data_IF_467653831382
#
_entry.id   IF_467653831382
#
_cell.length_a   1.000
_cell.length_b   1.000
_cell.length_c   1.000
_cell.angle_alpha   90.00
_cell.angle_beta   90.00
_cell.angle_gamma   90.00
#
_symmetry.space_group_name_H-M   'P 1'
#
loop_
_entity.id
_entity.type
_entity.pdbx_description
1 polymer ?
#
# COMPACT_ATOMS: atom_id res chain seq x y z
N UNK A 1 0.20 -6.44 23.59
CA UNK A 1 0.96 -7.09 22.34
C UNK A 1 0.59 -5.77 21.64
N UNK A 2 1.93 -4.94 20.73
CA UNK A 2 1.71 -4.46 19.79
C UNK A 2 1.90 -4.33 18.78
N UNK A 3 1.16 -4.53 17.54
CA UNK A 3 1.68 -4.55 16.57
C UNK A 3 2.71 -3.30 15.46
N UNK A 4 3.78 -3.59 15.36
CA UNK A 4 4.17 -2.45 14.45
C UNK A 4 3.62 -3.59 12.77
N UNK A 5 3.26 -2.31 12.36
CA UNK A 5 3.37 -2.61 10.49
C UNK A 5 4.32 -1.35 9.80
N UNK A 6 4.82 -1.92 8.85
CA UNK A 6 5.49 -1.37 7.83
C UNK A 6 5.09 -1.07 6.84
N UNK A 7 4.78 0.17 6.05
CA UNK A 7 4.51 0.39 5.24
C UNK A 7 5.65 0.68 3.75
N UNK A 8 5.49 0.87 2.68
CA UNK A 8 6.26 1.32 2.03
C UNK A 8 5.25 2.32 1.30
N UNK A 9 5.58 3.94 1.84
CA UNK A 9 4.88 4.80 0.90
C UNK A 9 5.67 5.17 -0.43
N UNK A 10 5.43 4.94 -1.61
CA UNK A 10 6.19 5.96 -2.90
C UNK A 10 6.20 7.34 -2.36
N UNK A 11 7.32 7.66 -1.72
CA UNK A 11 7.29 9.16 -2.06
C UNK A 11 8.43 9.92 -2.78
N UNK A 12 7.76 9.88 -4.15
CA UNK A 12 8.20 10.73 -5.08
C UNK A 12 8.46 11.97 -4.57
N UNK A 13 10.08 12.67 -4.67
CA UNK A 13 10.44 13.67 -3.93
C UNK A 13 9.94 14.51 -5.51
N UNK A 14 9.70 15.76 -5.13
CA UNK A 14 9.46 16.80 -5.78
C UNK A 14 10.73 17.35 -6.56
N UNK A 15 10.80 17.19 -8.01
CA UNK A 15 12.06 17.86 -8.40
C UNK A 15 11.40 19.13 -9.34
N UNK A 16 11.36 20.17 -8.05
CA UNK A 16 11.31 21.60 -8.14
C UNK A 16 12.22 21.85 -9.43
N UNK A 17 11.31 22.21 -11.03
CA UNK A 17 12.24 22.90 -12.03
C UNK A 17 12.10 24.37 -11.75
N UNK A 18 13.07 24.29 -11.62
CA UNK A 18 14.15 25.98 -11.44
C UNK A 18 13.27 26.96 -12.39
N UNK A 19 12.53 28.00 -11.78
CA UNK A 19 11.79 28.38 -13.10
C UNK A 19 12.75 29.86 -13.48
N UNK A 20 12.40 30.16 -14.54
CA UNK A 20 13.51 30.90 -15.79
C UNK A 20 13.14 32.44 -14.93
N UNK A 21 14.18 33.02 -14.59
CA UNK A 21 13.98 34.47 -14.74
C UNK A 21 13.20 35.12 -15.90
N UNK A 22 12.90 36.18 -15.25
CA UNK A 22 11.50 36.89 -16.00
C UNK A 22 11.06 38.50 -14.91
N UNK A 23 11.59 39.32 -15.35
CA UNK A 23 11.89 40.89 -14.56
C UNK A 23 10.31 41.37 -14.79
N UNK A 24 10.16 42.13 -13.58
CA UNK A 24 9.16 43.14 -13.40
C UNK A 24 7.52 42.71 -13.28
N UNK A 25 6.92 43.50 -12.15
CA UNK A 25 5.71 44.46 -11.93
C UNK A 25 5.38 44.56 -10.79
N UNK A 26 5.55 45.56 -9.31
CA UNK A 26 4.72 45.47 -8.58
C UNK A 26 3.16 45.67 -8.63
N UNK A 27 2.44 45.25 -7.52
CA UNK A 27 0.76 45.57 -7.42
C UNK A 27 0.21 44.66 -6.32
N UNK A 28 0.30 45.59 -4.92
CA UNK A 28 -0.92 45.58 -4.16
C UNK A 28 -1.77 44.47 -3.08
N UNK A 29 -1.64 45.29 -2.09
CA UNK A 29 -2.45 44.61 -0.68
C UNK A 29 -3.56 44.33 -0.75
N UNK A 30 -4.13 43.46 -0.29
CA UNK A 30 -5.95 43.31 0.26
C UNK A 30 -5.96 42.35 1.11
N UNK A 31 -6.72 42.79 2.13
CA UNK A 31 -6.61 42.55 3.54
C UNK A 31 -8.29 42.49 3.77
N UNK A 32 -8.98 40.80 3.99
CA UNK A 32 -10.10 40.38 4.68
C UNK A 32 -9.84 39.32 5.26
N UNK A 33 -10.36 39.37 6.75
CA UNK A 33 -9.64 38.13 7.69
C UNK A 33 -11.21 37.35 8.13
N UNK A 34 -11.23 36.80 8.80
CA UNK A 34 -11.63 36.00 9.29
C UNK A 34 -13.03 35.40 9.17
N UNK A 35 -12.75 34.11 8.70
CA UNK A 35 -13.47 32.95 8.34
C UNK A 35 -13.24 31.48 9.87
N UNK A 36 -13.08 31.36 10.81
CA UNK A 36 -12.64 30.71 11.36
C UNK A 36 -14.25 30.16 13.03
N UNK A 37 -15.06 30.97 13.03
CA UNK A 37 -15.55 31.29 14.52
C UNK A 37 -17.62 31.14 14.19
N UNK A 38 -17.95 30.60 13.33
CA UNK A 38 -19.44 30.99 13.55
C UNK A 38 -20.17 29.28 12.74
N UNK A 39 -19.86 28.37 13.19
CA UNK A 39 -20.30 27.52 12.85
C UNK A 39 -20.43 26.61 14.31
N UNK A 40 -20.54 26.94 15.25
CA UNK A 40 -20.76 26.37 16.49
C UNK A 40 -21.48 27.05 17.55
N UNK A 41 -23.10 27.47 16.98
CA UNK A 41 -24.08 27.80 17.95
C UNK A 41 -25.26 27.85 16.96
N UNK A 42 -25.66 26.57 16.61
CA UNK A 42 -27.27 26.67 16.42
C UNK A 42 -27.31 25.48 16.17
N UNK A 43 -28.12 24.91 17.39
CA UNK A 43 -29.10 23.90 17.45
C UNK A 43 -29.35 23.47 18.61
N UNK A 44 -29.70 24.70 19.45
CA UNK A 44 -30.64 23.91 21.21
C UNK A 44 -31.92 25.33 20.92
N UNK A 45 -32.78 24.66 21.76
CA UNK A 45 -34.30 25.20 22.08
C UNK A 45 -35.00 24.94 20.42
N UNK A 46 -36.41 24.44 20.74
CA UNK A 46 -36.85 23.46 22.15
C UNK A 46 -38.46 23.43 21.84
N UNK A 47 -39.10 22.45 22.06
CA UNK A 47 -40.61 22.33 22.40
C UNK A 47 -40.45 21.09 22.66
N UNK A 48 -41.03 20.44 23.88
CA UNK A 48 -42.38 21.22 24.92
C UNK A 48 -42.45 19.69 25.58
N UNK A 49 -42.74 20.42 27.48
CA UNK A 49 -43.83 19.07 28.30
C UNK A 49 -44.42 20.26 28.99
N UNK A 50 -45.17 19.55 29.88
CA UNK A 50 -45.71 18.22 30.09
C UNK A 50 -47.03 18.03 30.18
N UNK A 51 -47.63 16.74 30.32
CA UNK A 51 -48.94 16.07 30.96
C UNK A 51 -48.75 14.79 31.43
N UNK A 52 -49.12 14.47 32.77
CA UNK A 52 -49.94 13.36 33.40
C UNK A 52 -49.08 11.93 33.12
N UNK A 53 -48.26 11.14 34.02
CA UNK A 53 -48.22 9.80 35.04
C UNK A 53 -49.99 9.48 34.89
N UNK A 54 -50.07 8.26 35.68
CA UNK A 54 -49.11 7.18 36.00
C UNK A 54 -49.95 6.00 35.53
N UNK A 55 -48.20 4.71 35.05
CA UNK A 55 -48.58 3.47 35.57
C UNK A 55 -47.40 3.16 35.55
N UNK A 56 -46.63 3.03 37.19
CA UNK A 56 -45.57 2.29 37.54
C UNK A 56 -45.94 0.94 37.40
N UNK A 57 -45.11 -0.22 36.97
CA UNK A 57 -44.88 -1.44 36.26
C UNK A 57 -44.51 -1.88 35.21
N UNK A 58 -43.84 -1.09 34.84
CA UNK A 58 -43.69 -1.90 33.23
C UNK A 58 -42.54 -2.04 32.15
N UNK A 59 -41.30 -1.69 33.20
CA UNK A 59 -39.93 -1.35 32.51
C UNK A 59 -38.82 -2.41 33.61
N UNK A 60 -39.26 -3.63 33.61
CA UNK A 60 -38.31 -5.46 34.09
C UNK A 60 -37.77 -6.01 33.27
N UNK A 61 -38.76 -5.99 31.69
CA UNK A 61 -38.23 -7.60 30.91
C UNK A 61 -38.16 -7.02 29.51
N UNK A 62 -36.92 -5.95 29.47
CA UNK A 62 -36.17 -5.60 28.14
C UNK A 62 -35.17 -6.20 28.34
N UNK A 63 -34.23 -6.66 29.44
CA UNK A 63 -32.95 -6.87 29.40
C UNK A 63 -32.54 -8.43 29.60
N UNK A 64 -33.40 -8.58 29.76
CA UNK A 64 -33.02 -10.73 29.68
C UNK A 64 -32.99 -11.16 28.65
N UNK A 65 -33.88 -10.66 27.60
CA UNK A 65 -33.86 -11.35 26.12
C UNK A 65 -32.04 -11.92 25.32
N UNK A 66 -31.39 -10.70 25.58
CA UNK A 66 -30.32 -10.13 24.61
C UNK A 66 -29.53 -11.33 25.51
N UNK A 67 -29.22 -11.26 26.69
CA UNK A 67 -28.09 -11.99 27.78
C UNK A 67 -28.29 -13.66 27.07
N UNK A 68 -29.24 -13.99 27.08
CA UNK A 68 -29.90 -15.72 26.82
C UNK A 68 -29.26 -16.12 25.61
N UNK A 69 -29.55 -14.85 24.42
CA UNK A 69 -29.03 -15.58 23.05
C UNK A 69 -27.80 -15.98 22.69
N UNK A 70 -26.86 -14.58 23.42
CA UNK A 70 -25.75 -14.86 22.91
C UNK A 70 -25.02 -15.77 23.66
N UNK A 71 -25.21 -16.45 24.64
CA UNK A 71 -24.60 -18.00 25.17
C UNK A 71 -25.18 -19.21 23.91
N UNK A 72 -26.42 -19.54 23.55
CA UNK A 72 -26.29 -20.48 22.99
C UNK A 72 -25.46 -20.56 21.79
N UNK A 73 -25.43 -19.74 21.04
CA UNK A 73 -24.61 -19.33 20.05
C UNK A 73 -22.78 -19.70 20.60
N UNK A 74 -22.34 -19.59 21.41
CA UNK A 74 -21.32 -20.22 21.92
C UNK A 74 -20.91 -21.62 22.24
N UNK A 75 -21.90 -21.99 22.50
CA UNK A 75 -22.29 -23.69 22.68
C UNK A 75 -22.39 -24.93 21.40
N UNK A 76 -22.53 -24.30 20.36
CA UNK A 76 -22.52 -25.12 18.85
C UNK A 76 -21.09 -25.06 17.78
N UNK A 77 -20.39 -25.11 18.60
CA UNK A 77 -18.96 -24.72 18.05
C UNK A 77 -18.41 -26.00 17.45
N UNK A 78 -19.69 -26.42 16.21
CA UNK A 78 -18.77 -27.16 15.16
C UNK A 78 -18.14 -26.41 13.75
N UNK A 79 -17.39 -25.71 14.03
CA UNK A 79 -16.51 -25.28 12.81
C UNK A 79 -15.56 -26.23 12.90
N UNK A 80 -15.35 -27.07 12.43
CA UNK A 80 -14.61 -28.23 12.23
C UNK A 80 -14.03 -27.34 10.59
N UNK A 81 -13.19 -26.68 10.45
CA UNK A 81 -12.33 -26.09 9.50
C UNK A 81 -11.32 -27.87 9.46
N UNK A 82 -11.86 -28.11 8.35
CA UNK A 82 -10.97 -29.44 7.81
C UNK A 82 -9.84 -28.63 6.68
N UNK A 83 -8.33 -28.56 7.37
CA UNK A 83 -7.35 -28.61 7.49
C UNK A 83 -6.80 -28.79 5.59
N UNK A 84 -6.85 -27.56 4.44
CA UNK A 84 -6.59 -27.95 3.30
C UNK A 84 -5.02 -27.20 3.85
N UNK A 85 -4.07 -27.36 2.69
CA UNK A 85 -3.04 -26.36 2.68
C UNK A 85 -3.79 -24.92 2.52
N UNK A 86 -2.56 -24.16 3.13
CA UNK A 86 -2.75 -22.26 3.23
C UNK A 86 -3.04 -22.36 1.59
N UNK A 87 -3.96 -21.83 0.87
CA UNK A 87 -3.63 -21.54 -0.42
C UNK A 87 -3.73 -19.97 -0.52
N UNK A 88 -3.08 -19.40 -1.61
CA UNK A 88 -3.15 -18.50 -1.48
C UNK A 88 -4.03 -17.06 -1.24
N UNK A 89 -3.59 -15.59 -0.94
CA UNK A 89 -4.78 -15.04 -0.74
C UNK A 89 -5.08 -14.70 -1.92
N UNK A 90 -6.66 -14.19 -1.95
CA UNK A 90 -7.07 -14.06 -3.56
C UNK A 90 -6.95 -12.64 -4.02
N UNK A 91 -6.29 -12.17 -5.06
CA UNK A 91 -6.34 -10.79 -5.21
C UNK A 91 -7.10 -10.13 -5.20
N UNK A 92 -7.44 -9.30 -4.31
CA UNK A 92 -8.60 -8.22 -4.07
C UNK A 92 -8.19 -6.85 -5.13
N UNK A 93 -8.83 -6.60 -5.30
CA UNK A 93 -9.25 -5.11 -6.14
C UNK A 93 -9.21 -3.78 -4.99
N UNK A 94 -8.88 -2.56 -4.71
CA UNK A 94 -8.79 -1.86 -3.82
C UNK A 94 -9.86 -1.18 -4.64
N UNK A 95 -9.89 -0.80 -5.62
CA UNK A 95 -10.84 0.07 -6.75
C UNK A 95 -11.69 -0.46 -7.62
N UNK A 96 -13.08 -0.26 -7.74
CA UNK A 96 -13.90 -0.40 -8.68
C UNK A 96 -13.85 0.21 -9.76
N UNK A 97 -13.06 0.61 -10.32
CA UNK A 97 -12.06 1.29 -10.99
C UNK A 97 -12.44 0.28 -12.17
N UNK A 98 -11.90 0.77 -13.76
CA UNK A 98 -11.50 0.14 -15.11
C UNK A 98 -9.71 0.40 -15.29
N UNK A 99 -9.42 -0.80 -15.38
CA UNK A 99 -7.47 -0.33 -15.53
C UNK A 99 -7.49 0.35 -16.76
N UNK A 100 -6.30 2.19 -16.35
CA UNK A 100 -5.89 2.95 -16.49
C UNK A 100 -4.91 2.52 -17.33
N UNK A 101 -3.87 2.06 -17.28
CA UNK A 101 -2.94 1.57 -18.12
C UNK A 101 -3.21 0.15 -18.61
N UNK A 102 -2.38 -0.64 -19.81
CA UNK A 102 -2.21 -1.60 -20.20
C UNK A 102 -1.90 -2.95 -19.60
N UNK A 103 -1.23 -2.65 -18.28
CA UNK A 103 -1.20 -3.51 -17.33
C UNK A 103 -1.53 -3.17 -15.30
N UNK A 104 -2.68 -3.87 -15.40
CA UNK A 104 -3.52 -3.24 -14.40
C UNK A 104 -2.98 -3.83 -12.99
N UNK A 105 -2.80 -3.77 -11.85
CA UNK A 105 -2.02 -4.03 -10.24
C UNK A 105 -2.89 -5.21 -9.95
N UNK A 106 -4.20 -5.49 -10.32
CA UNK A 106 -4.46 -7.07 -10.85
C UNK A 106 -4.14 -7.73 -11.24
N UNK A 107 -3.35 -7.82 -12.29
CA UNK A 107 -2.61 -8.06 -13.22
C UNK A 107 -1.25 -8.66 -12.42
N UNK A 108 -0.53 -7.63 -11.96
CA UNK A 108 0.81 -7.41 -11.44
C UNK A 108 0.37 -8.53 -9.97
N UNK A 109 -0.68 -8.23 -9.49
CA UNK A 109 -0.95 -9.53 -8.27
C UNK A 109 -1.19 -10.46 -8.83
N UNK A 110 -1.67 -11.04 -9.70
CA UNK A 110 -2.00 -12.27 -10.26
C UNK A 110 -0.92 -13.26 -10.61
N UNK A 111 0.54 -12.15 -11.56
CA UNK A 111 1.65 -12.70 -11.01
C UNK A 111 2.58 -12.91 -10.39
N UNK A 112 2.53 -12.05 -9.15
CA UNK A 112 3.48 -11.85 -7.60
C UNK A 112 2.78 -13.37 -6.81
N UNK A 113 1.04 -13.55 -6.52
CA UNK A 113 0.84 -14.08 -5.61
C UNK A 113 0.91 -15.62 -5.86
N UNK A 114 2.27 -15.98 -5.82
CA UNK A 114 2.64 -17.29 -6.22
C UNK A 114 2.87 -18.33 -4.99
N UNK A 115 1.71 -19.62 -4.93
CA UNK A 115 2.35 -20.64 -4.55
C UNK A 115 3.59 -20.50 -3.76
N UNK A 116 4.36 -20.54 -4.73
CA UNK A 116 6.14 -20.54 -4.44
C UNK A 116 7.26 -19.34 -4.17
N UNK A 117 6.25 -18.39 -3.60
CA UNK A 117 6.87 -17.03 -3.54
C UNK A 117 7.24 -17.31 -2.16
N UNK A 118 6.35 -17.99 -1.28
CA UNK A 118 7.29 -17.89 0.14
C UNK A 118 8.88 -18.59 0.28
N UNK A 119 9.05 -19.84 -0.77
CA UNK A 119 10.04 -20.58 -1.24
C UNK A 119 11.32 -19.44 -1.75
N UNK A 120 11.04 -18.92 -2.97
CA UNK A 120 11.66 -17.80 -3.24
C UNK A 120 12.15 -16.98 -2.07
N UNK A 121 11.62 -16.60 -1.40
CA UNK A 121 11.96 -15.77 0.05
C UNK A 121 12.68 -15.96 1.03
N UNK A 122 13.04 -17.28 1.14
CA UNK A 122 13.65 -18.54 1.74
C UNK A 122 13.06 -18.37 2.82
N UNK A 123 11.09 -18.54 3.03
CA UNK A 123 10.56 -18.70 4.00
C UNK A 123 9.40 -20.06 3.71
N UNK A 124 10.00 -21.22 3.21
CA UNK A 124 8.81 -21.73 2.34
C UNK A 124 7.81 -22.36 3.24
N UNK A 125 7.62 -22.23 4.82
CA UNK A 125 6.82 -22.67 5.75
C UNK A 125 5.98 -21.62 6.01
N UNK A 126 5.93 -20.23 5.36
CA UNK A 126 5.46 -19.05 5.59
C UNK A 126 3.90 -19.41 4.32
N UNK A 127 3.06 -18.66 4.22
CA UNK A 127 1.92 -18.25 3.33
C UNK A 127 1.59 -16.68 3.00
N UNK A 128 0.98 -16.63 1.69
CA UNK A 128 0.44 -15.20 1.57
C UNK A 128 -0.52 -15.12 2.54
N UNK A 129 -0.59 -13.95 3.83
CA UNK A 129 -1.81 -13.52 4.54
C UNK A 129 -2.50 -12.45 3.93
N UNK A 130 -1.74 -11.90 3.09
CA UNK A 130 -2.72 -10.78 1.98
C UNK A 130 -2.50 -10.76 0.74
N UNK A 131 -2.91 -10.71 -0.26
CA UNK A 131 -2.18 -9.82 -1.74
C UNK A 131 -3.82 -9.26 -2.36
N UNK A 132 -2.80 -7.87 -2.80
CA UNK A 132 -3.43 -7.01 -3.22
C UNK A 132 -3.15 -6.50 -4.74
N UNK A 133 -3.97 -5.99 -5.71
CA UNK A 133 -3.42 -5.21 -6.84
C UNK A 133 -4.20 -3.89 -6.89
N UNK A 134 -3.96 -2.83 -6.50
CA UNK A 134 -4.19 -1.17 -7.14
C UNK A 134 -3.53 -0.35 -7.86
N UNK A 135 -3.66 0.81 -8.41
CA UNK A 135 -3.29 2.00 -9.04
C UNK A 135 -3.35 2.64 -7.99
N UNK A 136 -1.71 3.16 -7.40
CA UNK A 136 -1.75 4.39 -7.26
C UNK A 136 -1.57 5.54 -8.03
N UNK A 137 -1.81 6.95 -7.39
CA UNK A 137 -1.70 8.28 -8.36
C UNK A 137 -1.06 9.35 -7.51
N UNK A 138 -0.27 9.93 -8.08
CA UNK A 138 1.01 10.82 -7.97
C UNK A 138 0.14 11.95 -8.41
N UNK A 139 0.14 12.86 -8.09
CA UNK A 139 0.08 14.28 -8.38
C UNK A 139 1.59 15.10 -8.64
N UNK A 140 1.70 15.76 -9.46
CA UNK A 140 2.77 16.53 -9.93
C UNK A 140 2.15 18.06 -9.55
N UNK A 141 3.63 19.08 -9.14
CA UNK A 141 2.98 19.96 -8.77
C UNK A 141 3.06 20.99 -10.01
N UNK A 142 3.07 20.62 -11.13
CA UNK A 142 2.22 21.13 -12.24
C UNK A 142 0.74 20.65 -12.83
N UNK A 143 -0.20 20.22 -11.76
CA UNK A 143 -0.98 19.74 -11.76
C UNK A 143 -1.21 18.05 -12.42
N UNK A 144 -0.29 17.63 -12.66
CA UNK A 144 -0.16 16.57 -13.85
C UNK A 144 -0.45 15.46 -12.64
N UNK A 145 -1.10 14.14 -13.69
CA UNK A 145 -1.14 13.30 -12.17
C UNK A 145 -0.94 12.05 -13.14
N UNK A 146 0.17 11.28 -12.53
CA UNK A 146 0.79 9.71 -12.73
C UNK A 146 0.07 8.92 -11.88
N UNK A 147 -0.45 7.83 -13.28
CA UNK A 147 -0.90 6.20 -12.56
C UNK A 147 -0.35 5.66 -12.47
N UNK A 148 0.28 4.58 -11.26
CA UNK A 148 1.33 3.89 -11.28
C UNK A 148 0.33 2.54 -11.00
N UNK A 149 0.19 1.27 -11.20
CA UNK A 149 -0.28 -0.09 -11.21
C UNK A 149 0.57 -1.00 -10.18
N UNK A 150 0.42 -1.28 -9.36
CA UNK A 150 1.12 -2.08 -8.67
C UNK A 150 0.26 -3.14 -7.61
N UNK A 151 1.22 -3.86 -7.07
CA UNK A 151 0.65 -5.44 -5.79
C UNK A 151 1.53 -5.50 -4.69
N UNK A 152 0.67 -5.91 -3.97
CA UNK A 152 0.99 -6.18 -2.83
C UNK A 152 1.18 -7.35 -2.18
N UNK A 153 1.97 -8.65 -1.87
CA UNK A 153 1.74 -9.61 -1.16
C UNK A 153 2.51 -9.45 0.06
N UNK A 154 1.63 -9.89 1.09
CA UNK A 154 2.05 -9.83 2.51
C UNK A 154 2.21 -11.61 3.13
N UNK A 155 3.45 -11.52 3.49
CA UNK A 155 3.81 -12.71 4.21
C UNK A 155 4.03 -12.45 6.05
N UNK A 156 4.12 -13.53 6.51
CA UNK A 156 4.47 -13.26 7.94
C UNK A 156 5.72 -12.20 8.43
N UNK A 157 6.52 -12.43 7.60
CA UNK A 157 8.13 -12.17 7.56
C UNK A 157 8.41 -10.76 6.51
N UNK A 158 8.05 -11.36 5.68
CA UNK A 158 7.87 -10.28 3.96
C UNK A 158 6.37 -9.83 3.74
N UNK A 159 6.73 -8.18 3.41
CA UNK A 159 6.27 -7.76 2.23
C UNK A 159 6.78 -7.74 1.21
N UNK A 160 6.29 -8.43 0.21
CA UNK A 160 7.16 -7.98 -1.94
C UNK A 160 5.63 -7.16 -2.51
N UNK A 161 6.50 -5.90 -2.95
CA UNK A 161 5.72 -5.29 -4.19
C UNK A 161 5.90 -5.52 -5.03
N UNK A 162 5.59 -5.73 -6.10
CA UNK A 162 5.28 -5.22 -8.11
C UNK A 162 4.72 -3.80 -8.34
N UNK A 163 5.68 -3.49 -8.91
CA UNK A 163 4.74 -2.27 -9.74
C UNK A 163 5.58 -1.79 -10.88
N UNK A 164 4.92 -1.01 -12.08
CA UNK A 164 5.42 -0.82 -13.34
C UNK A 164 5.20 0.76 -13.65
N UNK A 165 6.13 1.14 -14.23
CA UNK A 165 5.95 2.19 -14.89
C UNK A 165 6.32 2.51 -16.45
N UNK A 166 5.80 3.14 -17.27
CA UNK A 166 5.75 3.11 -18.44
C UNK A 166 6.35 4.12 -19.00
N UNK A 167 7.32 5.02 -18.50
CA UNK A 167 8.47 6.48 -18.76
C UNK A 167 9.51 5.72 -19.49
N UNK A 168 9.96 6.59 -20.30
CA UNK A 168 10.55 6.00 -21.61
C UNK A 168 12.17 6.31 -20.91
N UNK A 169 12.37 6.72 -19.60
CA UNK A 169 13.56 6.46 -18.96
C UNK A 169 14.28 5.54 -18.65
N UNK A 170 15.61 4.90 -19.79
CA UNK A 170 16.12 4.26 -19.80
C UNK A 170 16.80 3.82 -18.26
N UNK A 171 16.49 2.69 -17.43
CA UNK A 171 16.91 2.22 -16.39
C UNK A 171 18.35 2.17 -16.19
N UNK A 172 19.03 1.90 -17.05
CA UNK A 172 20.86 2.15 -17.29
C UNK A 172 20.94 3.57 -16.31
N UNK A 173 19.92 4.47 -16.80
CA UNK A 173 20.53 6.05 -16.97
C UNK A 173 19.95 6.50 -15.14
N UNK A 174 18.72 5.34 -14.66
CA UNK A 174 18.20 5.49 -13.32
C UNK A 174 19.54 5.75 -12.44
N UNK A 175 20.40 4.76 -12.47
CA UNK A 175 21.35 4.49 -11.58
C UNK A 175 22.22 5.98 -10.55
N UNK A 176 21.75 6.74 -11.72
CA UNK A 176 22.52 8.17 -11.33
C UNK A 176 21.57 8.71 -10.27
N UNK A 177 20.37 8.42 -10.06
CA UNK A 177 19.31 8.82 -9.33
C UNK A 177 18.93 8.86 -8.38
N UNK A 178 18.96 7.07 -8.53
CA UNK A 178 18.74 6.34 -7.44
C UNK A 178 19.80 5.96 -5.81
N UNK A 179 20.76 7.35 -5.90
CA UNK A 179 21.26 7.23 -4.42
C UNK A 179 22.59 6.19 -4.53
N UNK A 180 23.35 6.30 -3.41
CA UNK A 180 24.78 6.17 -3.55
C UNK A 180 25.22 4.48 -3.95
N UNK A 181 24.01 3.94 -3.00
CA UNK A 181 23.30 2.52 -3.12
C UNK A 181 23.14 1.98 -4.48
N UNK A 182 22.89 2.52 -5.23
CA UNK A 182 22.38 2.00 -6.48
C UNK A 182 23.58 1.26 -7.44
N UNK A 183 23.01 0.21 -7.69
CA UNK A 183 23.86 -0.74 -8.26
C UNK A 183 23.59 -1.35 -9.45
N UNK A 184 24.03 -1.11 -10.70
CA UNK A 184 23.49 -1.43 -11.99
C UNK A 184 24.29 -3.19 -12.13
N UNK A 185 23.03 -4.02 -12.85
CA UNK A 185 22.64 -5.08 -13.02
C UNK A 185 21.99 -6.03 -13.62
N UNK A 186 22.05 -7.41 -14.31
CA UNK A 186 20.95 -7.78 -15.12
C UNK A 186 20.19 -8.81 -15.03
N UNK A 187 18.88 -8.25 -15.06
CA UNK A 187 18.03 -10.13 -14.77
C UNK A 187 17.36 -10.31 -15.87
N UNK A 188 17.77 -12.09 -16.57
CA UNK A 188 16.58 -12.52 -17.60
C UNK A 188 17.05 -11.57 -18.80
N UNK A 189 18.12 -10.96 -19.02
CA UNK A 189 19.45 -10.00 -19.90
C UNK A 189 18.42 -8.75 -20.25
N UNK A 190 18.13 -8.28 -19.13
CA UNK A 190 17.34 -6.89 -19.12
C UNK A 190 18.20 -6.21 -18.01
N UNK A 191 18.46 -4.92 -18.55
CA UNK A 191 18.92 -3.59 -17.86
C UNK A 191 18.41 -3.62 -16.17
N UNK A 192 19.03 -3.67 -15.22
CA UNK A 192 18.45 -3.62 -13.61
C UNK A 192 19.09 -2.80 -13.37
N UNK A 193 18.74 -2.08 -11.97
CA UNK A 193 19.32 -1.36 -10.73
C UNK A 193 18.47 -2.09 -9.70
N UNK A 194 19.62 -2.37 -8.89
CA UNK A 194 19.36 -2.71 -7.08
C UNK A 194 19.75 -1.42 -6.51
N UNK A 195 18.91 -0.91 -5.74
CA UNK A 195 19.04 0.08 -4.98
C UNK A 195 18.31 -0.36 -3.55
N UNK A 196 18.32 0.63 -2.65
CA UNK A 196 18.21 0.50 -0.77
C UNK A 196 17.08 1.80 -0.89
N UNK A 197 16.19 1.77 0.09
CA UNK A 197 14.96 2.88 0.16
C UNK A 197 14.51 2.39 1.81
N UNK A 198 13.92 3.51 2.32
CA UNK A 198 13.72 3.40 3.67
C UNK A 198 12.07 2.98 3.44
N UNK A 199 11.45 2.39 4.18
CA UNK A 199 9.98 1.87 4.71
C UNK A 199 9.89 3.06 6.15
N UNK A 200 8.26 2.90 6.13
CA UNK A 200 7.74 4.09 7.01
C UNK A 200 6.88 3.05 8.07
N UNK A 201 7.63 3.09 9.25
CA UNK A 201 6.54 2.50 10.58
C UNK A 201 5.41 2.98 10.77
N UNK A 202 4.25 2.58 11.01
CA UNK A 202 3.25 2.86 11.67
C UNK A 202 2.98 1.91 12.78
N UNK A 203 2.77 2.85 13.96
CA UNK A 203 2.56 2.60 15.22
C UNK A 203 0.74 2.54 15.78
N UNK A 204 -0.03 1.18 15.86
CA UNK A 204 -1.48 1.83 16.27
C UNK A 204 -1.40 1.30 17.87
N UNK A 205 -1.68 1.95 18.51
CA UNK A 205 -2.34 2.06 19.97
C UNK A 205 -3.72 1.79 20.22
N UNK A 206 -3.80 0.52 20.52
CA UNK A 206 -5.09 -0.26 20.48
C UNK A 206 -6.07 0.33 21.74
N UNK A 207 -5.68 1.03 22.25
CA UNK A 207 -6.63 1.98 23.10
C UNK A 207 -6.68 3.31 23.03
N UNK A 208 -7.32 3.77 21.91
CA UNK A 208 -7.76 5.07 20.74
C UNK A 208 -7.17 6.13 20.69
N UNK A 209 -5.82 5.53 20.99
CA UNK A 209 -4.53 7.00 20.23
C UNK A 209 -4.23 7.25 19.06
N UNK A 210 -3.84 8.50 18.85
CA UNK A 210 -3.01 8.44 17.33
C UNK A 210 -2.13 8.04 17.08
N UNK A 211 -2.07 7.57 15.47
CA UNK A 211 -1.27 6.68 15.06
C UNK A 211 0.25 7.30 14.93
N UNK A 212 1.43 7.09 15.30
CA UNK A 212 2.77 7.46 15.42
C UNK A 212 3.26 6.66 14.32
N UNK A 213 3.63 7.51 13.60
CA UNK A 213 4.86 7.62 12.15
C UNK A 213 6.30 7.36 12.48
N UNK A 214 6.36 6.70 11.47
CA UNK A 214 8.47 7.04 12.09
C UNK A 214 8.71 6.26 10.92
N UNK A 215 10.67 6.30 10.73
CA UNK A 215 11.61 5.39 9.91
C UNK A 215 10.80 3.72 10.41
N UNK A 216 10.96 3.07 8.64
CA UNK A 216 10.65 2.04 9.15
C UNK A 216 11.86 1.25 8.53
N UNK A 217 11.95 -0.19 8.65
CA UNK A 217 13.34 -0.86 8.02
C UNK A 217 13.31 -0.77 6.78
N UNK A 218 14.04 -1.53 6.37
CA UNK A 218 14.83 -1.12 5.02
C UNK A 218 13.86 -1.92 4.20
N UNK A 219 13.83 -1.40 2.55
CA UNK A 219 13.58 -2.06 1.46
C UNK A 219 14.58 -1.91 0.65
N UNK A 220 14.58 -3.34 0.34
CA UNK A 220 15.46 -3.93 -0.94
C UNK A 220 14.50 -3.62 -2.57
N UNK A 221 15.17 -3.06 -3.57
CA UNK A 221 14.27 -2.67 -4.51
C UNK A 221 15.26 -2.74 -5.99
N UNK A 222 14.45 -3.52 -7.09
CA UNK A 222 15.11 -3.62 -7.76
C UNK A 222 14.28 -2.79 -9.22
N UNK A 223 14.64 -2.26 -9.53
CA UNK A 223 14.45 -1.66 -11.52
C UNK A 223 14.73 -2.62 -12.12
N UNK A 224 13.57 -2.46 -12.81
CA UNK A 224 13.87 -3.58 -14.31
C UNK A 224 13.32 -3.40 -15.23
N UNK A 225 14.25 -3.08 -16.41
CA UNK A 225 13.61 -2.72 -17.75
C UNK A 225 12.87 -3.71 -18.31
N UNK A 226 11.84 -3.21 -18.75
CA UNK A 226 10.51 -4.39 -20.15
C UNK A 226 11.47 -5.17 -20.73
N UNK A 227 11.94 -4.58 -21.51
CA UNK A 227 12.76 -4.70 -23.18
C UNK A 227 14.30 -4.50 -22.21
N UNK A 228 15.12 -6.13 -22.99
CA UNK A 228 16.47 -6.10 -23.00
C UNK A 228 17.62 -4.91 -23.67
N UNK A 229 16.60 -3.95 -24.48
CA UNK A 229 17.40 -2.76 -25.12
C UNK A 229 17.24 -1.81 -24.18
N UNK A 230 16.95 -2.02 -23.12
CA UNK A 230 16.09 -0.69 -21.92
C UNK A 230 15.40 0.50 -22.62
N UNK A 231 13.80 -0.38 -23.04
CA UNK A 231 12.95 0.48 -23.58
C UNK A 231 11.73 -0.01 -22.82
N UNK A 232 10.63 1.08 -23.18
CA UNK A 232 8.95 0.91 -22.91
C UNK A 232 9.01 0.91 -21.20
N UNK A 233 9.86 1.72 -20.57
CA UNK A 233 9.89 1.36 -19.01
C UNK A 233 9.96 0.31 -18.50
N UNK A 234 9.41 0.47 -17.09
CA UNK A 234 10.46 -0.57 -16.02
C UNK A 234 9.27 -1.14 -15.28
N UNK A 235 9.28 -2.11 -14.54
CA UNK A 235 9.02 -2.90 -12.84
C UNK A 235 9.62 -2.38 -12.15
N UNK A 236 9.13 -2.20 -11.07
CA UNK A 236 10.39 -2.28 -9.58
C UNK A 236 9.58 -3.55 -9.16
N UNK A 237 10.71 -4.58 -8.29
CA UNK A 237 10.53 -5.42 -7.85
C UNK A 237 10.73 -4.80 -6.42
N UNK A 238 10.13 -4.93 -4.90
CA UNK A 238 10.67 -4.61 -3.71
C UNK A 238 10.51 -5.52 -2.33
N UNK A 239 11.28 -5.54 -1.82
CA UNK A 239 10.96 -6.66 -0.31
C UNK A 239 11.04 -5.80 0.60
N UNK A 240 10.47 -6.01 1.68
CA UNK A 240 11.26 -5.70 2.96
C UNK A 240 10.38 -6.54 4.14
N UNK A 241 11.18 -6.41 5.33
CA UNK A 241 10.83 -7.52 5.95
C UNK A 241 10.04 -6.98 7.66
N UNK A 242 8.98 -7.25 7.83
CA UNK A 242 8.35 -7.02 8.80
C UNK A 242 8.93 -6.76 10.61
N UNK A 243 10.34 -8.05 10.69
CA UNK A 243 11.33 -7.54 11.76
C UNK A 243 12.44 -6.60 11.55
N UNK A 244 12.29 -5.67 10.53
CA UNK A 244 13.08 -4.82 10.18
C UNK A 244 14.56 -5.23 9.88
N UNK A 245 14.67 -6.48 9.84
CA UNK A 245 15.97 -7.20 9.27
C UNK A 245 15.96 -6.86 7.47
N UNK A 246 17.28 -5.97 7.59
CA UNK A 246 17.72 -6.00 5.72
C UNK A 246 16.99 -7.26 5.07
N UNK A 247 16.49 -7.03 4.07
CA UNK A 247 16.39 -8.37 2.84
C UNK A 247 17.29 -8.73 2.43
N UNK A 248 17.52 -10.10 2.18
CA UNK A 248 18.56 -10.65 0.97
C UNK A 248 18.21 -10.44 -0.07
N UNK A 249 19.36 -10.36 -1.06
CA UNK A 249 19.36 -9.67 -2.12
C UNK A 249 19.00 -10.72 -3.59
N UNK A 250 19.49 -12.16 -2.71
CA UNK A 250 19.79 -13.06 -3.61
C UNK A 250 17.92 -13.89 -3.41
N UNK A 251 17.55 -13.26 -2.22
CA UNK A 251 15.94 -13.27 -2.69
C UNK A 251 15.01 -12.74 -2.98
N UNK A 252 15.80 -11.10 -3.50
CA UNK A 252 14.66 -10.49 -4.22
C UNK A 252 15.13 -10.77 -5.89
N UNK A 253 16.68 -10.88 -6.36
CA UNK A 253 16.56 -11.80 -7.74
C UNK A 253 15.60 -12.81 -7.52
N UNK A 254 15.74 -13.93 -7.01
CA UNK A 254 14.63 -15.07 -7.15
C UNK A 254 13.34 -14.72 -7.47
N UNK A 255 12.96 -14.10 -6.77
CA UNK A 255 11.44 -13.09 -6.97
C UNK A 255 11.44 -12.53 -8.54
N UNK A 256 12.56 -11.78 -9.04
CA UNK A 256 12.21 -11.15 -9.77
C UNK A 256 12.38 -11.74 -10.87
N UNK A 257 13.38 -12.83 -11.10
CA UNK A 257 13.68 -14.36 -12.48
C UNK A 257 12.66 -14.46 -12.16
N UNK A 258 11.39 -15.30 -11.52
CA UNK A 258 10.39 -15.85 -11.21
C UNK A 258 9.08 -15.91 -11.93
N UNK A 259 9.21 -14.29 -11.45
CA UNK A 259 7.90 -13.17 -11.31
C UNK A 259 7.81 -12.60 -12.92
N UNK A 260 8.69 -11.84 -12.96
CA UNK A 260 8.91 -10.80 -13.75
C UNK A 260 8.21 -11.15 -15.12
N UNK A 261 9.00 -12.32 -15.95
CA UNK A 261 8.54 -13.47 -17.24
C UNK A 261 7.21 -13.47 -17.15
N UNK A 262 6.28 -13.60 -15.96
CA UNK A 262 4.89 -13.87 -16.18
C UNK A 262 3.81 -12.39 -16.41
N UNK A 263 4.58 -11.43 -16.09
CA UNK A 263 4.05 -9.93 -16.02
C UNK A 263 3.62 -9.81 -17.49
N UNK A 264 2.08 -9.17 -17.52
CA UNK A 264 2.23 -8.94 -19.29
C UNK A 264 2.85 -7.48 -19.30
N UNK A 265 3.54 -7.71 -20.80
CA UNK A 265 4.32 -6.46 -21.14
C UNK A 265 6.09 -6.86 -21.25
N UNK A 266 6.28 -8.13 -19.93
CA UNK A 266 7.67 -8.22 -20.41
C UNK A 266 7.66 -8.72 -21.83
N UNK A 267 8.78 -8.53 -22.55
CA UNK A 267 9.59 -8.64 -24.07
C UNK A 267 11.00 -10.01 -23.38
N UNK A 268 10.92 -10.94 -24.25
CA UNK A 268 11.54 -11.83 -24.53
C UNK A 268 12.90 -11.37 -25.58
N UNK A 269 14.32 -11.25 -24.89
CA UNK A 269 15.40 -11.51 -25.63
C UNK A 269 16.00 -12.47 -26.81
#
# INVERSE_FOLDING_TARGET
MHRLRLFRFSTERSHVRLPQRTTGANGRVGDTGNMAEQQIADAAVGAGEPEKGPNEWGQVLAALVVVGGLAALLLSGTFQQKSSDPQPADCHTSDDARPSKPVSGVQLCTALNRADLPTLLGTPTEYAMNASGNESVGNWADGTKTVTPEAEVQLDTYTVNLSTSDDDIPVAEMAGFLGRSAENRTIGGHPAVLYSDRTIALKFNLGGGKVDTGPGGIARSLLVAKDTKDGGGFYEVSIWRQDDVPPDDLALFRVAETVLPTVPGWTVG
#
